data_IF_277739405855
#
_entry.id   IF_277739405855
#
_cell.length_a   1.000
_cell.length_b   1.000
_cell.length_c   1.000
_cell.angle_alpha   90.00
_cell.angle_beta   90.00
_cell.angle_gamma   90.00
#
_symmetry.space_group_name_H-M   'P 1'
#
loop_
_entity.id
_entity.type
_entity.pdbx_description
1 polymer ?
#
# COMPACT_ATOMS: atom_id res chain seq x y z
N UNK A 1 26.56 18.87 -13.89
CA UNK A 1 25.14 18.66 -14.74
C UNK A 1 24.59 17.78 -15.42
N UNK A 2 25.39 17.11 -15.98
CA UNK A 2 25.32 16.20 -17.36
C UNK A 2 24.92 14.71 -16.07
N UNK A 3 26.28 14.13 -15.05
CA UNK A 3 26.00 12.99 -14.46
C UNK A 3 24.88 13.27 -13.63
N UNK A 4 24.26 14.26 -13.04
CA UNK A 4 23.18 14.07 -12.30
C UNK A 4 21.76 14.16 -12.73
N UNK A 5 21.73 14.13 -13.91
CA UNK A 5 20.60 14.28 -15.31
C UNK A 5 20.63 13.09 -15.66
N UNK A 6 22.03 12.01 -16.05
CA UNK A 6 22.04 10.45 -16.21
C UNK A 6 21.49 9.94 -14.96
N UNK A 7 21.90 10.01 -13.71
CA UNK A 7 21.43 9.12 -12.57
C UNK A 7 19.79 9.61 -12.48
N UNK A 8 19.24 10.79 -12.49
CA UNK A 8 17.51 11.56 -12.45
C UNK A 8 17.26 9.97 -13.53
N UNK A 9 17.74 9.47 -14.44
CA UNK A 9 16.78 9.01 -15.69
C UNK A 9 17.07 8.08 -15.43
N UNK A 10 18.27 7.05 -15.02
CA UNK A 10 18.25 5.74 -14.51
C UNK A 10 17.34 5.54 -13.39
N UNK A 11 16.94 6.14 -12.36
CA UNK A 11 16.21 5.82 -11.48
C UNK A 11 14.79 6.35 -11.48
N UNK A 12 14.68 7.08 -12.51
CA UNK A 12 13.24 7.56 -13.22
C UNK A 12 12.62 6.12 -14.00
N UNK A 13 13.74 5.42 -15.06
CA UNK A 13 13.37 4.57 -15.89
C UNK A 13 13.25 2.78 -14.93
N UNK A 14 14.08 2.83 -13.95
CA UNK A 14 14.02 1.93 -12.82
C UNK A 14 12.57 1.90 -12.10
N UNK A 15 12.17 3.06 -11.55
CA UNK A 15 10.79 3.61 -11.00
C UNK A 15 9.74 2.87 -11.94
N UNK A 16 9.52 3.21 -12.90
CA UNK A 16 8.78 3.43 -13.70
C UNK A 16 8.54 1.80 -14.27
N UNK A 17 9.71 0.88 -14.60
CA UNK A 17 9.42 -0.18 -14.93
C UNK A 17 8.98 -1.39 -13.39
N UNK A 18 9.08 -0.99 -12.06
CA UNK A 18 8.79 -1.69 -11.26
C UNK A 18 7.23 -1.10 -11.06
N UNK A 19 6.82 0.11 -11.42
CA UNK A 19 5.50 0.38 -11.50
C UNK A 19 4.72 -0.26 -12.21
N UNK A 20 5.40 -0.42 -13.50
CA UNK A 20 4.78 -1.31 -15.05
C UNK A 20 4.84 -2.90 -14.61
N UNK A 21 5.40 -3.28 -13.81
CA UNK A 21 5.34 -4.58 -13.71
C UNK A 21 4.14 -4.41 -12.11
N UNK A 22 3.96 -4.23 -11.45
CA UNK A 22 3.10 -4.03 -10.61
C UNK A 22 1.39 -4.27 -10.91
N UNK A 23 1.39 -3.23 -12.28
CA UNK A 23 0.28 -2.90 -12.98
C UNK A 23 -0.22 -4.19 -13.68
N UNK A 24 0.82 -5.43 -14.12
CA UNK A 24 0.97 -6.54 -14.85
C UNK A 24 0.75 -7.68 -13.73
N UNK A 25 1.67 -8.01 -12.50
CA UNK A 25 1.60 -8.47 -11.98
C UNK A 25 0.26 -8.84 -11.11
N UNK A 26 -0.52 -7.57 -10.51
CA UNK A 26 -1.69 -7.76 -10.13
C UNK A 26 -2.90 -8.22 -10.66
N UNK A 27 -2.95 -8.31 -11.93
CA UNK A 27 -4.13 -8.54 -12.65
C UNK A 27 -3.84 -10.06 -12.41
N UNK A 28 -2.68 -10.60 -12.82
CA UNK A 28 -2.10 -12.23 -12.99
C UNK A 28 -2.44 -13.30 -11.69
N UNK A 29 -2.10 -12.50 -10.70
CA UNK A 29 -2.09 -13.22 -9.33
C UNK A 29 -3.88 -13.16 -8.96
N UNK A 30 -4.37 -11.96 -9.35
CA UNK A 30 -5.90 -11.98 -9.31
C UNK A 30 -6.43 -13.21 -9.82
N UNK A 31 -6.08 -13.34 -10.92
CA UNK A 31 -7.25 -14.43 -12.08
C UNK A 31 -6.73 -15.69 -11.70
N UNK A 32 -5.11 -16.15 -11.17
CA UNK A 32 -4.84 -17.32 -10.71
C UNK A 32 -5.62 -17.82 -9.64
N UNK A 33 -6.09 -16.78 -8.95
CA UNK A 33 -6.61 -17.37 -7.47
C UNK A 33 -7.63 -18.15 -7.51
N UNK A 34 -8.80 -17.70 -8.25
CA UNK A 34 -9.94 -17.95 -8.31
C UNK A 34 -9.89 -19.31 -9.43
N UNK A 35 -9.25 -19.11 -10.24
CA UNK A 35 -8.69 -20.47 -11.13
C UNK A 35 -8.34 -21.57 -10.33
N UNK A 36 -7.25 -21.62 -9.52
CA UNK A 36 -6.44 -22.65 -8.66
C UNK A 36 -6.93 -23.09 -7.07
N UNK A 37 -7.66 -22.14 -6.59
CA UNK A 37 -8.26 -22.46 -5.14
C UNK A 37 -9.40 -22.39 -5.07
N UNK A 38 -9.91 -23.05 -3.65
CA UNK A 38 -11.25 -23.41 -3.59
C UNK A 38 -11.65 -22.00 -3.14
N UNK A 39 -13.03 -22.27 -3.02
CA UNK A 39 -14.02 -20.79 -2.21
C UNK A 39 -13.66 -20.27 -1.06
N UNK A 40 -13.22 -21.70 -0.16
CA UNK A 40 -12.38 -21.68 1.27
C UNK A 40 -10.91 -21.33 1.46
N UNK A 41 -10.36 -21.62 0.46
CA UNK A 41 -8.75 -21.27 0.49
C UNK A 41 -8.66 -19.77 -0.35
N UNK A 42 -9.65 -19.15 -1.23
CA UNK A 42 -9.05 -18.20 -1.54
C UNK A 42 -9.73 -17.02 -0.08
N UNK A 43 -10.61 -17.74 0.65
CA UNK A 43 -11.04 -16.39 1.96
C UNK A 43 -9.85 -16.60 2.80
N UNK A 44 -9.19 -17.94 2.91
CA UNK A 44 -7.97 -18.00 3.81
C UNK A 44 -6.79 -16.87 3.37
N UNK A 45 -6.76 -16.87 2.01
CA UNK A 45 -5.88 -16.65 1.12
C UNK A 45 -5.82 -14.63 0.99
N UNK A 46 -7.24 -14.32 1.13
CA UNK A 46 -7.68 -12.58 1.33
C UNK A 46 -7.07 -12.38 3.43
N UNK A 47 -7.67 -13.14 3.25
CA UNK A 47 -7.64 -13.57 5.62
C UNK A 47 -6.24 -13.29 5.88
N UNK A 48 -5.35 -14.09 5.36
CA UNK A 48 -3.76 -13.98 5.24
C UNK A 48 -3.47 -12.72 5.27
N UNK A 49 -3.77 -11.89 3.97
CA UNK A 49 -3.19 -10.53 3.46
C UNK A 49 -3.26 -9.52 4.18
N UNK A 50 -5.04 -9.49 4.76
CA UNK A 50 -5.62 -8.60 5.53
C UNK A 50 -4.69 -8.18 7.27
N UNK A 51 -5.08 -9.50 7.47
CA UNK A 51 -4.03 -9.87 9.15
C UNK A 51 -2.73 -9.03 8.98
N UNK A 52 -2.07 -9.73 8.02
CA UNK A 52 -0.71 -9.02 7.88
C UNK A 52 -0.29 -7.41 7.32
N UNK A 53 -1.34 -6.52 6.87
CA UNK A 53 -1.44 -5.73 7.06
C UNK A 53 -1.87 -4.89 8.09
N UNK A 54 -1.91 -5.38 9.09
CA UNK A 54 -1.54 -5.06 10.46
C UNK A 54 -0.46 -4.35 10.85
N UNK A 55 0.88 -5.13 10.23
CA UNK A 55 2.08 -5.12 9.86
C UNK A 55 2.21 -2.74 9.55
N UNK A 56 1.28 -2.86 8.71
CA UNK A 56 0.93 -1.34 8.52
C UNK A 56 0.45 -0.63 9.90
N UNK A 57 0.27 -0.97 10.09
CA UNK A 57 0.27 -0.01 11.77
C UNK A 57 1.19 -0.54 12.59
N UNK A 58 1.90 -1.31 12.71
CA UNK A 58 3.79 -1.28 12.96
C UNK A 58 4.31 -0.23 12.57
N UNK A 59 4.65 -0.15 11.52
CA UNK A 59 4.96 0.58 10.46
C UNK A 59 4.35 2.22 10.99
N UNK A 60 3.28 2.49 11.26
CA UNK A 60 2.57 4.11 11.20
C UNK A 60 3.21 4.87 10.28
N UNK A 61 3.87 4.79 8.87
CA UNK A 61 4.40 5.54 8.00
C UNK A 61 5.86 6.05 8.73
N UNK A 62 6.60 5.13 9.79
CA UNK A 62 7.70 5.44 9.94
C UNK A 62 8.85 4.95 8.87
N UNK A 63 8.67 4.27 8.06
CA UNK A 63 9.33 4.12 7.08
C UNK A 63 9.27 5.31 6.09
N UNK A 64 8.56 5.98 5.90
CA UNK A 64 8.93 8.03 5.51
C UNK A 64 9.69 8.63 6.23
N UNK A 65 9.60 8.34 7.56
CA UNK A 65 10.41 9.57 8.17
C UNK A 65 11.94 9.02 8.13
N UNK A 66 11.70 7.67 8.37
CA UNK A 66 13.04 7.03 7.86
C UNK A 66 13.87 7.88 6.52
N UNK A 67 13.16 7.71 5.38
CA UNK A 67 13.29 8.05 4.09
C UNK A 67 13.72 9.84 4.20
N UNK A 68 13.41 10.36 4.80
CA UNK A 68 13.24 12.06 4.86
C UNK A 68 14.56 12.18 5.72
N UNK A 69 14.46 11.35 7.05
CA UNK A 69 15.67 12.20 7.75
C UNK A 69 17.26 11.30 6.82
N UNK A 70 17.06 10.38 7.00
CA UNK A 70 18.54 9.43 5.74
C UNK A 70 18.97 10.39 4.97
N UNK A 71 17.92 11.04 3.96
CA UNK A 71 17.90 11.99 2.47
C UNK A 71 18.46 13.62 3.44
N UNK A 72 17.90 13.85 4.51
CA UNK A 72 18.82 15.19 5.43
C UNK A 72 19.46 15.00 5.51
N UNK A 73 20.15 13.87 6.42
CA UNK A 73 21.78 13.94 6.70
C UNK A 73 22.69 13.30 5.69
N UNK A 74 22.24 12.58 4.58
CA UNK A 74 23.05 12.44 3.25
C UNK A 74 23.20 13.49 2.61
N UNK A 75 22.46 14.56 2.63
CA UNK A 75 22.90 15.81 1.48
C UNK A 75 24.21 16.34 1.85
N UNK A 76 25.03 16.09 2.73
CA UNK A 76 26.32 16.71 3.13
C UNK A 76 27.01 15.42 3.32
N UNK A 77 26.82 14.23 2.42
CA UNK A 77 27.53 13.41 2.39
C UNK A 77 27.34 12.70 1.15
N UNK A 78 28.30 11.82 0.54
CA UNK A 78 28.70 11.09 -0.72
C UNK A 78 28.84 9.77 -0.79
N UNK A 79 29.17 9.04 -1.98
CA UNK A 79 29.84 7.90 -2.10
C UNK A 79 31.21 7.60 -2.25
N UNK A 80 31.75 7.28 -1.71
CA UNK A 80 33.21 6.67 -2.33
C UNK A 80 33.07 5.71 -3.40
N UNK A 81 33.54 5.25 -4.26
CA UNK A 81 33.82 4.38 -5.22
C UNK A 81 34.42 2.85 -4.71
N UNK A 82 34.86 2.75 -3.73
CA UNK A 82 34.74 1.84 -2.61
C UNK A 82 33.71 0.82 -2.05
N UNK A 83 32.60 2.52 -1.92
CA UNK A 83 31.00 1.99 -1.84
C UNK A 83 30.78 2.05 -0.57
N UNK A 84 31.90 3.12 0.24
CA UNK A 84 31.77 3.78 1.78
C UNK A 84 31.52 5.21 1.66
N UNK A 85 30.86 5.56 2.67
CA UNK A 85 30.00 6.99 2.78
C UNK A 85 31.33 7.91 3.66
N UNK A 86 31.89 8.87 2.41
CA UNK A 86 32.57 10.07 2.76
C UNK A 86 31.64 11.32 3.17
N UNK A 87 32.47 11.96 3.94
CA UNK A 87 31.82 13.89 4.16
C UNK A 87 31.99 14.23 4.81
N UNK A 88 31.20 14.80 5.43
CA UNK A 88 31.15 15.58 6.92
C UNK A 88 30.82 14.47 8.14
N UNK A 89 32.09 14.76 9.01
CA UNK A 89 32.11 13.59 10.26
C UNK A 89 30.73 13.92 10.91
N UNK A 90 30.10 14.50 11.60
CA UNK A 90 29.07 15.39 12.13
C UNK A 90 27.76 14.59 11.61
N UNK A 91 27.47 14.85 10.14
CA UNK A 91 26.28 14.30 9.54
C UNK A 91 26.74 12.57 9.50
N UNK A 92 28.06 12.07 9.32
CA UNK A 92 28.22 10.96 9.32
C UNK A 92 27.68 10.20 10.42
N UNK A 93 27.95 10.61 11.67
CA UNK A 93 28.13 10.22 13.05
C UNK A 93 26.64 10.02 13.09
N UNK A 94 25.71 11.09 12.81
CA UNK A 94 24.16 11.78 12.88
C UNK A 94 23.70 10.91 12.12
N UNK A 95 23.71 10.17 11.08
CA UNK A 95 23.05 9.32 10.07
C UNK A 95 23.47 7.84 10.57
N UNK A 96 24.78 7.61 10.88
CA UNK A 96 25.12 6.15 11.49
C UNK A 96 24.15 5.79 13.14
N UNK A 97 24.38 7.09 14.05
CA UNK A 97 23.05 6.92 14.90
C UNK A 97 21.56 7.08 14.83
N UNK A 98 20.73 7.68 13.79
CA UNK A 98 19.61 7.41 12.98
C UNK A 98 19.48 6.22 12.81
N UNK A 99 20.29 5.46 12.21
CA UNK A 99 20.27 4.29 11.49
C UNK A 99 20.03 3.22 12.86
N UNK A 100 20.88 3.32 13.70
CA UNK A 100 20.75 1.86 15.38
C UNK A 100 19.54 2.68 15.36
N UNK A 101 18.89 4.01 15.83
CA UNK A 101 18.13 4.26 16.92
C UNK A 101 16.68 3.51 15.68
N UNK A 102 16.75 3.62 14.26
CA UNK A 102 15.89 2.99 13.43
C UNK A 102 15.72 1.40 13.88
N UNK A 103 16.62 0.76 13.79
CA UNK A 103 16.99 -0.60 13.73
C UNK A 103 16.31 -1.09 15.41
N UNK A 104 16.16 -0.56 16.69
CA UNK A 104 15.93 -0.52 17.76
C UNK A 104 14.39 -0.04 17.73
N UNK A 105 13.86 1.30 17.28
CA UNK A 105 12.76 1.17 16.90
C UNK A 105 11.98 0.15 16.44
N UNK A 106 11.93 -0.47 15.42
CA UNK A 106 11.53 -1.64 14.57
C UNK A 106 11.63 -2.87 15.06
N UNK A 107 12.80 -2.87 15.96
CA UNK A 107 13.07 -4.30 16.94
C UNK A 107 11.72 -4.35 18.33
N UNK A 108 11.45 -2.75 18.68
CA UNK A 108 10.65 -2.81 19.77
C UNK A 108 9.12 -2.65 19.30
N UNK A 109 8.79 -2.09 17.70
CA UNK A 109 7.76 -2.22 17.30
C UNK A 109 7.25 -3.50 16.99
N UNK A 110 8.23 -4.62 16.27
CA UNK A 110 7.75 -5.77 15.79
C UNK A 110 7.55 -6.80 17.25
N UNK A 111 8.44 -6.29 18.13
CA UNK A 111 7.92 -7.48 19.51
C UNK A 111 7.13 -7.60 19.76
N UNK A 112 5.98 -6.31 19.72
CA UNK A 112 4.93 -6.48 20.48
C UNK A 112 3.91 -6.81 19.36
N UNK A 113 4.10 -6.02 17.83
CA UNK A 113 2.96 -6.47 16.74
C UNK A 113 2.71 -7.55 16.40
N UNK A 114 3.90 -8.27 16.07
CA UNK A 114 4.02 -9.52 15.53
C UNK A 114 3.49 -10.58 16.56
N UNK A 115 3.53 -10.67 17.69
CA UNK A 115 2.92 -11.53 18.23
C UNK A 115 1.11 -11.73 18.49
N UNK A 116 0.98 -10.30 18.20
CA UNK A 116 -0.40 -10.14 17.91
C UNK A 116 -1.06 -10.38 16.76
N UNK A 117 -0.45 -10.02 15.16
CA UNK A 117 -0.48 -10.26 14.35
C UNK A 117 -0.74 -11.89 14.14
N UNK A 118 0.19 -12.65 14.94
CA UNK A 118 0.09 -14.01 14.82
C UNK A 118 -0.85 -14.74 15.34
N UNK A 119 -1.61 -14.32 16.32
CA UNK A 119 -2.05 -14.98 17.91
C UNK A 119 -3.70 -14.53 16.95
N UNK A 120 -4.17 -13.00 16.28
CA UNK A 120 -5.23 -12.71 15.69
C UNK A 120 -5.18 -14.19 14.27
N UNK A 121 -4.36 -14.21 13.84
CA UNK A 121 -4.97 -15.23 12.72
C UNK A 121 -4.84 -16.95 12.87
N UNK A 122 -4.54 -16.93 14.36
CA UNK A 122 -4.49 -18.20 15.42
C UNK A 122 -5.98 -18.37 15.71
N UNK A 123 -6.64 -17.12 16.45
CA UNK A 123 -7.91 -17.17 16.94
C UNK A 123 -8.51 -17.16 15.39
N UNK A 124 -8.75 -16.41 14.60
CA UNK A 124 -9.56 -17.11 13.37
C UNK A 124 -9.48 -18.90 13.27
N UNK A 125 -8.05 -19.55 12.92
CA UNK A 125 -8.40 -21.23 12.53
C UNK A 125 -9.06 -21.87 14.04
N UNK A 126 -8.93 -21.44 14.93
CA UNK A 126 -9.50 -22.10 16.36
C UNK A 126 -10.70 -22.19 16.20
N UNK A 127 -11.41 -20.76 15.48
CA UNK A 127 -12.61 -20.75 15.45
C UNK A 127 -13.48 -21.65 14.30
N UNK A 128 -13.13 -21.34 13.24
CA UNK A 128 -13.41 -22.19 12.33
C UNK A 128 -12.48 -24.04 11.98
N UNK A 129 -12.39 -24.69 12.97
CA UNK A 129 -11.65 -25.89 13.48
C UNK A 129 -10.63 -26.16 12.39
N UNK A 130 -9.99 -25.06 11.82
CA UNK A 130 -9.06 -25.40 10.61
C UNK A 130 -7.51 -25.40 11.50
N UNK A 131 -7.03 -25.20 12.40
CA UNK A 131 -5.39 -24.84 12.92
C UNK A 131 -4.68 -26.08 12.21
N UNK A 132 -5.09 -27.20 12.32
CA UNK A 132 -4.03 -28.21 11.56
C UNK A 132 -3.77 -28.42 10.10
N UNK A 133 -4.66 -27.34 9.56
CA UNK A 133 -4.62 -27.28 7.85
C UNK A 133 -3.75 -25.88 7.79
N UNK A 134 -3.74 -24.60 8.09
CA UNK A 134 -3.51 -23.35 8.07
C UNK A 134 -2.14 -23.01 8.87
N UNK A 135 -2.03 -23.41 10.44
CA UNK A 135 -1.03 -23.12 11.22
C UNK A 135 0.11 -22.99 10.32
N UNK A 136 1.08 -24.15 10.01
CA UNK A 136 2.17 -24.21 8.99
C UNK A 136 1.92 -22.95 8.11
N UNK A 137 0.97 -22.89 7.07
CA UNK A 137 1.27 -21.80 5.97
C UNK A 137 1.38 -20.49 6.86
N UNK A 138 0.88 -20.08 7.65
CA UNK A 138 0.35 -19.19 8.63
C UNK A 138 1.82 -19.05 9.48
N UNK A 139 3.08 -20.09 10.06
CA UNK A 139 4.26 -19.42 10.61
C UNK A 139 4.52 -18.48 8.84
N UNK A 140 4.64 -19.73 8.06
CA UNK A 140 5.70 -19.49 6.97
C UNK A 140 5.47 -17.82 6.54
N UNK A 141 4.11 -17.48 6.04
CA UNK A 141 3.38 -16.43 5.87
C UNK A 141 3.93 -15.04 6.89
N UNK A 142 3.89 -15.52 8.23
CA UNK A 142 4.10 -14.41 9.17
C UNK A 142 5.77 -14.15 9.59
N UNK A 143 6.58 -15.04 9.36
CA UNK A 143 7.85 -15.15 9.11
C UNK A 143 8.09 -14.16 8.33
N UNK A 144 7.45 -14.45 6.99
CA UNK A 144 8.34 -13.69 5.54
C UNK A 144 7.58 -12.30 6.10
N UNK A 145 6.47 -12.40 6.01
CA UNK A 145 5.66 -11.06 6.61
C UNK A 145 7.13 -10.11 7.14
N UNK A 146 7.30 -10.36 8.59
CA UNK A 146 8.19 -9.92 9.68
C UNK A 146 9.59 -9.79 9.17
N UNK A 147 9.95 -10.20 8.06
CA UNK A 147 10.92 -9.81 7.44
C UNK A 147 11.24 -8.96 6.26
N UNK A 148 9.63 -8.88 5.60
CA UNK A 148 9.21 -7.78 4.84
C UNK A 148 9.26 -6.31 5.41
N UNK A 149 8.84 -6.74 6.43
CA UNK A 149 8.62 -5.32 7.16
C UNK A 149 9.94 -4.55 7.48
N UNK A 150 11.40 -5.70 8.13
CA UNK A 150 12.66 -4.75 8.04
C UNK A 150 13.19 -4.35 7.06
N UNK A 151 12.79 -5.41 5.82
CA UNK A 151 13.06 -4.97 4.53
C UNK A 151 12.76 -3.40 3.52
N UNK A 152 11.89 -2.80 4.11
CA UNK A 152 10.87 -2.20 3.48
C UNK A 152 11.34 -0.96 4.07
N UNK A 153 11.66 -1.06 5.61
CA UNK A 153 12.07 0.20 6.15
C UNK A 153 13.83 0.23 5.90
N UNK A 154 14.71 -0.65 6.14
CA UNK A 154 16.05 -0.81 5.87
C UNK A 154 16.25 -0.18 3.72
N UNK A 155 15.42 -0.32 2.91
CA UNK A 155 15.20 0.06 1.45
C UNK A 155 14.54 1.44 1.60
N UNK A 156 13.87 2.48 2.80
CA UNK A 156 13.73 3.32 2.57
C UNK A 156 14.79 4.09 2.98
N UNK A 157 15.47 3.15 4.19
CA UNK A 157 16.70 3.86 4.57
C UNK A 157 17.51 4.43 3.43
N UNK A 158 17.79 3.35 2.49
CA UNK A 158 18.95 3.30 1.09
C UNK A 158 18.73 4.32 0.03
N UNK A 159 17.07 4.39 0.46
CA UNK A 159 16.66 5.17 -1.02
C UNK A 159 16.43 6.38 -0.50
N UNK A 160 16.78 6.94 0.88
CA UNK A 160 17.33 8.12 1.47
C UNK A 160 18.79 8.74 1.23
N UNK A 161 19.67 7.27 1.22
CA UNK A 161 20.70 7.52 0.69
C UNK A 161 21.25 8.18 -0.74
N UNK A 162 19.65 7.79 -1.36
CA UNK A 162 19.74 8.89 -3.37
C UNK A 162 20.44 7.45 -3.72
N UNK A 163 19.95 6.21 -3.10
CA UNK A 163 20.57 4.77 -4.23
C UNK A 163 19.04 4.36 -4.71
N UNK A 164 18.15 4.90 -4.96
CA UNK A 164 16.74 4.97 -6.17
C UNK A 164 16.58 3.94 -6.81
N UNK A 165 17.47 3.80 -7.60
CA UNK A 165 17.78 3.16 -8.88
C UNK A 165 18.58 1.69 -8.24
N UNK A 166 18.80 1.47 -7.38
CA UNK A 166 19.08 0.14 -7.13
C UNK A 166 18.09 -0.30 -6.08
N UNK A 167 17.79 0.40 -5.39
CA UNK A 167 16.15 0.05 -4.31
C UNK A 167 14.94 -0.42 -5.60
N UNK A 168 14.99 0.04 -6.11
CA UNK A 168 13.70 0.41 -7.17
C UNK A 168 14.07 -1.33 -8.40
N UNK A 169 15.73 -1.34 -8.71
CA UNK A 169 15.68 -2.78 -9.06
C UNK A 169 15.74 -3.90 -8.18
N UNK A 170 15.76 -3.60 -6.98
CA UNK A 170 15.70 -4.79 -5.92
C UNK A 170 14.38 -5.43 -5.92
N UNK A 171 13.16 -4.17 -5.88
CA UNK A 171 11.66 -4.32 -5.66
C UNK A 171 11.10 -5.04 -6.86
N UNK A 172 11.91 -4.25 -8.30
CA UNK A 172 11.72 -5.05 -9.42
C UNK A 172 11.68 -6.68 -9.68
N UNK A 173 13.19 -7.13 -9.76
CA UNK A 173 13.75 -8.11 -9.07
C UNK A 173 12.58 -9.04 -8.34
N UNK A 174 12.32 -8.97 -7.18
CA UNK A 174 11.59 -9.59 -6.02
C UNK A 174 10.15 -9.37 -6.58
N UNK A 175 9.63 -8.70 -6.68
CA UNK A 175 8.10 -8.28 -7.54
C UNK A 175 8.02 -9.74 -8.59
N UNK A 176 9.08 -10.13 -10.02
CA UNK A 176 9.05 -11.28 -10.52
C UNK A 176 8.87 -12.33 -9.94
N UNK A 177 9.90 -12.49 -9.17
CA UNK A 177 10.37 -13.76 -8.18
C UNK A 177 9.08 -14.24 -7.90
N UNK A 178 8.31 -13.37 -6.93
CA UNK A 178 7.16 -13.40 -6.27
C UNK A 178 5.69 -13.46 -6.69
N UNK A 179 5.28 -13.34 -8.28
CA UNK A 179 4.41 -13.66 -9.08
C UNK A 179 4.73 -14.84 -9.43
N UNK A 180 5.92 -15.25 -10.26
CA UNK A 180 6.76 -16.64 -10.79
C UNK A 180 6.31 -17.71 -9.82
N UNK A 181 6.73 -17.53 -8.53
CA UNK A 181 6.53 -18.44 -7.32
C UNK A 181 4.83 -18.49 -6.53
N UNK A 182 4.22 -17.29 -6.86
CA UNK A 182 3.06 -17.99 -7.07
C UNK A 182 2.16 -18.81 -8.14
N UNK A 183 2.41 -18.64 -9.14
CA UNK A 183 1.63 -18.89 -10.01
C UNK A 183 2.45 -20.18 -10.25
N UNK A 184 3.52 -20.94 -10.25
CA UNK A 184 4.11 -21.98 -10.21
C UNK A 184 3.64 -23.23 -8.94
N UNK A 185 3.45 -22.57 -7.83
CA UNK A 185 2.76 -23.20 -7.01
C UNK A 185 1.65 -23.00 -6.74
N UNK A 186 0.73 -22.73 -7.39
CA UNK A 186 -0.36 -22.64 -7.92
C UNK A 186 -1.09 -23.54 -8.48
N UNK A 187 0.02 -23.29 -10.01
CA UNK A 187 -0.16 -24.65 -10.88
C UNK A 187 0.08 -26.21 -10.31
N UNK A 188 0.86 -26.30 -9.34
CA UNK A 188 1.45 -27.20 -8.62
C UNK A 188 0.55 -27.65 -7.79
N UNK A 189 -0.70 -26.56 -7.74
CA UNK A 189 -1.94 -27.26 -6.90
C UNK A 189 -1.38 -27.36 -4.82
N UNK A 190 -0.06 -26.27 -4.90
CA UNK A 190 -0.10 -26.49 -3.19
C UNK A 190 -1.10 -25.42 -2.50
N UNK A 191 -1.53 -24.98 -3.00
CA UNK A 191 -2.80 -24.26 -2.25
C UNK A 191 -2.21 -22.72 -1.61
N UNK A 192 -2.97 -22.74 -0.37
CA UNK A 192 -2.33 -21.62 -0.05
C UNK A 192 -0.85 -21.32 0.45
N UNK A 193 -0.27 -22.83 0.55
CA UNK A 193 1.44 -22.80 0.41
C UNK A 193 1.82 -21.92 -0.34
N UNK A 194 1.46 -21.04 -1.25
CA UNK A 194 1.99 -20.63 -2.43
C UNK A 194 2.26 -19.20 -2.16
N UNK A 195 1.13 -18.78 -1.31
CA UNK A 195 0.84 -17.23 -1.02
C UNK A 195 1.97 -17.09 -0.12
N UNK A 196 2.17 -18.26 0.89
CA UNK A 196 3.17 -18.30 2.34
C UNK A 196 4.35 -18.28 1.67
N UNK A 197 4.91 -19.76 0.80
CA UNK A 197 6.14 -19.25 0.23
C UNK A 197 6.97 -18.30 0.02
N UNK A 198 5.59 -17.93 -1.22
CA UNK A 198 6.26 -16.67 -2.17
C UNK A 198 6.73 -15.23 -1.23
N UNK A 199 5.42 -15.21 -0.36
CA UNK A 199 6.06 -14.13 0.99
C UNK A 199 7.15 -14.35 1.57
N UNK A 200 7.80 -15.52 2.05
CA UNK A 200 8.80 -16.36 2.63
C UNK A 200 9.82 -16.05 1.73
N UNK A 201 10.01 -16.47 0.65
CA UNK A 201 10.90 -16.46 -0.40
C UNK A 201 11.32 -15.13 -1.04
N UNK A 202 10.63 -14.53 -0.88
CA UNK A 202 10.54 -12.85 -1.81
C UNK A 202 11.12 -12.05 -1.23
N UNK A 203 10.84 -11.81 0.46
CA UNK A 203 11.45 -11.38 1.42
C UNK A 203 12.67 -11.77 1.64
N UNK A 204 12.80 -13.09 1.53
CA UNK A 204 14.54 -13.94 2.29
C UNK A 204 15.52 -12.87 0.58
N UNK A 205 14.62 -13.03 -0.61
CA UNK A 205 15.40 -12.36 -1.40
C UNK A 205 15.96 -11.20 -1.77
N UNK A 206 15.00 -10.15 -0.98
CA UNK A 206 14.94 -8.65 -0.35
C UNK A 206 16.18 -8.43 0.39
N UNK A 207 15.78 -9.32 1.39
CA UNK A 207 17.27 -9.34 2.45
C UNK A 207 18.80 -9.58 2.29
N UNK A 208 18.28 -10.67 1.16
CA UNK A 208 20.03 -11.25 1.01
C UNK A 208 20.25 -10.13 -0.11
N UNK A 209 19.46 -9.23 -1.18
CA UNK A 209 19.83 -8.45 -2.19
C UNK A 209 20.30 -7.19 -1.77
N UNK A 210 19.58 -6.87 -0.15
CA UNK A 210 20.47 -5.48 0.62
C UNK A 210 21.79 -5.55 1.37
N UNK A 211 22.23 -7.34 1.71
CA UNK A 211 22.91 -7.20 2.37
C UNK A 211 24.31 -7.95 1.57
N UNK A 212 23.60 -8.37 0.53
CA UNK A 212 24.86 -8.15 -0.97
C UNK A 212 25.31 -6.94 -1.12
N UNK A 213 24.58 -6.15 -1.27
CA UNK A 213 24.71 -4.47 -2.08
C UNK A 213 25.46 -3.76 -1.36
N UNK A 214 24.83 -3.71 -0.04
CA UNK A 214 24.97 -2.71 0.57
C UNK A 214 25.92 -2.92 2.22
N UNK A 215 26.00 -4.43 2.23
CA UNK A 215 26.75 -4.60 3.47
C UNK A 215 27.66 -3.60 4.21
N UNK A 216 28.70 -3.11 3.20
CA UNK A 216 29.78 -1.64 3.62
C UNK A 216 29.43 -0.95 4.58
N UNK A 217 27.91 -0.10 3.79
CA UNK A 217 27.58 1.06 4.26
C UNK A 217 26.72 0.56 5.45
N UNK A 218 25.99 -0.17 5.78
CA UNK A 218 25.32 -0.85 7.06
C UNK A 218 25.85 -1.30 7.90
N UNK A 219 27.33 -1.89 7.70
CA UNK A 219 28.53 -1.88 8.68
C UNK A 219 29.10 -0.98 9.46
N UNK A 220 29.77 -0.10 8.26
CA UNK A 220 30.14 1.31 8.58
C UNK A 220 29.17 2.42 9.58
N UNK A 221 27.73 2.23 8.98
CA UNK A 221 26.56 3.46 10.15
C UNK A 221 26.92 2.54 11.19
N UNK A 222 26.54 1.28 11.73
CA UNK A 222 26.70 0.77 13.12
C UNK A 222 27.94 1.08 13.13
N UNK A 223 29.16 0.97 13.33
CA UNK A 223 30.66 1.46 13.48
C UNK A 223 30.66 2.59 14.08
N UNK A 224 30.34 3.65 13.51
CA UNK A 224 30.53 4.90 13.16
C UNK A 224 29.20 5.36 14.70
N UNK A 225 28.43 4.70 14.98
CA UNK A 225 26.94 5.06 15.69
C UNK A 225 27.48 4.47 16.84
N UNK A 226 28.55 3.69 17.40
CA UNK A 226 28.61 3.09 18.62
C UNK A 226 29.13 3.69 19.49
N UNK A 227 29.81 4.93 19.28
CA UNK A 227 30.30 6.32 20.03
C UNK A 227 29.22 7.59 20.35
N UNK A 228 28.36 7.07 19.47
CA UNK A 228 27.80 8.86 18.84
C UNK A 228 26.12 8.79 19.42
N UNK A 229 25.61 9.72 20.84
CA UNK A 229 24.32 9.92 21.30
C UNK A 229 23.51 10.51 20.69
N UNK A 230 22.18 10.51 20.12
CA UNK A 230 21.87 11.78 19.48
C UNK A 230 20.08 11.07 19.97
N UNK A 231 19.14 12.46 20.60
CA UNK A 231 18.50 12.16 20.82
C UNK A 231 17.05 12.22 19.67
N UNK A 232 17.30 11.23 19.15
CA UNK A 232 16.19 11.45 17.92
C UNK A 232 14.66 11.24 18.60
N UNK A 233 14.32 11.35 19.46
CA UNK A 233 12.68 11.02 20.10
C UNK A 233 11.98 12.61 19.53
N UNK A 234 13.38 13.35 20.24
CA UNK A 234 12.48 15.09 20.06
C UNK A 234 12.15 15.04 18.49
N UNK A 235 12.92 14.76 17.50
CA UNK A 235 13.17 15.38 16.18
C UNK A 235 12.03 14.31 15.66
N UNK A 236 11.79 12.98 16.02
CA UNK A 236 10.97 11.84 14.88
C UNK A 236 9.53 12.01 15.47
N UNK A 237 9.55 12.13 16.65
CA UNK A 237 7.88 11.63 17.53
C UNK A 237 6.81 12.69 17.11
N UNK A 238 7.38 14.24 16.65
CA UNK A 238 6.35 15.31 16.30
C UNK A 238 5.44 15.01 14.84
N UNK A 239 6.73 14.52 14.03
CA UNK A 239 6.28 13.67 12.12
C UNK A 239 5.93 12.40 12.20
N UNK A 240 5.78 11.73 13.28
CA UNK A 240 5.47 10.01 13.61
C UNK A 240 4.19 10.10 13.86
N UNK A 241 3.23 10.85 15.01
CA UNK A 241 1.81 11.32 15.26
C UNK A 241 1.56 11.79 13.93
N UNK A 242 1.75 12.68 13.41
CA UNK A 242 0.84 12.58 12.25
C UNK A 242 0.71 11.69 10.84
N UNK A 243 2.01 11.31 10.46
CA UNK A 243 2.42 9.68 9.99
C UNK A 243 1.41 8.87 10.44
N UNK A 244 1.35 8.58 11.70
CA UNK A 244 0.15 7.51 12.75
C UNK A 244 -0.71 8.04 12.48
N UNK A 245 -1.29 8.44 12.45
CA UNK A 245 -2.79 8.75 12.14
C UNK A 245 -3.24 8.96 10.73
N UNK A 246 -2.28 9.42 9.65
CA UNK A 246 -2.78 8.48 8.47
C UNK A 246 -2.75 6.81 8.10
N UNK A 247 -1.96 6.47 8.57
CA UNK A 247 -1.81 4.99 8.55
C UNK A 247 -2.89 4.14 9.09
N UNK A 248 -3.47 4.67 9.93
CA UNK A 248 -4.50 4.05 10.95
C UNK A 248 -6.01 4.14 9.95
N UNK A 249 -6.03 5.43 9.69
CA UNK A 249 -7.00 5.52 8.24
C UNK A 249 -6.82 4.67 7.43
N UNK A 250 -5.83 4.70 6.75
CA UNK A 250 -5.45 3.72 5.27
C UNK A 250 -5.95 2.22 5.51
N UNK A 251 -5.68 1.84 7.14
CA UNK A 251 -5.87 0.54 7.34
C UNK A 251 -7.68 0.05 7.50
N UNK A 252 -8.11 0.84 8.29
CA UNK A 252 -9.46 0.95 8.58
C UNK A 252 -10.15 0.86 7.29
N UNK A 253 -9.74 1.77 5.85
CA UNK A 253 -10.21 1.86 4.70
C UNK A 253 -9.84 0.86 3.91
N UNK A 254 -9.11 0.51 4.10
CA UNK A 254 -8.80 -0.99 3.10
C UNK A 254 -8.59 -1.89 3.09
N UNK A 255 -8.17 -2.48 4.69
CA UNK A 255 -7.95 -3.56 5.17
C UNK A 255 -8.69 -4.48 5.62
N UNK A 256 -9.92 -3.67 6.57
CA UNK A 256 -11.02 -4.21 7.90
C UNK A 256 -11.45 -4.98 7.06
N UNK A 257 -11.92 -4.82 5.90
CA UNK A 257 -13.43 -5.98 5.38
C UNK A 257 -13.28 -7.51 5.09
N UNK A 258 -12.38 -8.01 4.85
CA UNK A 258 -12.38 -9.36 4.70
C UNK A 258 -11.97 -10.14 6.29
N UNK A 259 -11.47 -9.38 7.04
CA UNK A 259 -11.33 -10.07 8.50
C UNK A 259 -13.07 -9.68 9.09
N UNK A 260 -13.71 -8.64 8.86
CA UNK A 260 -15.29 -8.56 9.74
C UNK A 260 -15.82 -9.73 9.05
N UNK A 261 -15.88 -9.50 7.61
CA UNK A 261 -16.90 -10.47 6.83
C UNK A 261 -16.58 -11.88 7.25
N UNK A 262 -15.58 -12.81 6.99
CA UNK A 262 -14.74 -13.44 7.41
C UNK A 262 -15.63 -13.60 9.49
N UNK A 263 -14.99 -12.77 9.93
CA UNK A 263 -16.12 -12.67 11.45
C UNK A 263 -17.71 -13.54 11.38
N UNK A 264 -18.12 -12.71 10.65
CA UNK A 264 -19.72 -13.04 10.68
C UNK A 264 -20.14 -14.08 9.95
N UNK A 265 -19.54 -13.87 8.88
CA UNK A 265 -19.87 -14.78 7.43
C UNK A 265 -18.80 -16.04 6.88
N UNK A 266 -17.70 -16.20 7.63
CA UNK A 266 -17.30 -17.62 7.04
C UNK A 266 -16.25 -17.29 5.77
N UNK A 267 -15.62 -18.09 6.06
CA UNK A 267 -14.49 -17.71 4.61
C UNK A 267 -14.89 -17.67 3.46
N UNK A 268 -15.89 -18.35 2.75
CA UNK A 268 -16.11 -18.12 1.09
C UNK A 268 -16.62 -16.83 0.85
N UNK A 269 -17.22 -15.96 2.01
CA UNK A 269 -17.86 -14.61 1.90
C UNK A 269 -16.70 -13.17 1.87
N UNK A 270 -15.56 -14.02 3.02
CA UNK A 270 -14.92 -13.31 3.07
C UNK A 270 -13.66 -12.91 1.90
N UNK A 271 -13.85 -14.33 1.32
CA UNK A 271 -12.89 -14.42 -0.44
C UNK A 271 -13.75 -13.35 -1.49
N UNK A 272 -14.92 -13.45 -1.20
CA UNK A 272 -16.31 -12.83 -2.11
C UNK A 272 -15.21 -11.34 -2.31
N UNK A 273 -15.65 -10.79 -1.15
CA UNK A 273 -14.93 -9.53 -0.63
C UNK A 273 -13.74 -9.30 -0.76
N UNK A 274 -12.57 -9.87 -0.62
CA UNK A 274 -11.10 -9.65 -0.85
C UNK A 274 -10.65 -10.27 -2.22
N UNK A 275 -11.76 -10.50 -3.32
CA UNK A 275 -11.80 -10.67 -4.49
C UNK A 275 -12.23 -9.13 -5.19
N UNK A 276 -13.76 -9.27 -5.15
CA UNK A 276 -14.46 -7.99 -5.39
C UNK A 276 -13.62 -6.36 -4.88
N UNK A 277 -12.94 -6.77 -4.30
CA UNK A 277 -12.12 -5.15 -3.38
C UNK A 277 -11.04 -5.44 -4.62
N UNK A 278 -10.67 -6.47 -4.31
CA UNK A 278 -9.14 -6.47 -5.22
C UNK A 278 -9.30 -5.89 -6.77
N UNK A 279 -10.45 -6.08 -7.18
CA UNK A 279 -10.99 -5.93 -8.61
C UNK A 279 -10.92 -4.16 -8.79
N UNK A 280 -12.41 -3.74 -7.52
CA UNK A 280 -12.27 -2.73 -8.01
C UNK A 280 -11.05 -1.66 -7.57
N UNK A 281 -10.51 -2.06 -6.32
CA UNK A 281 -9.25 -1.04 -6.45
C UNK A 281 -8.10 -1.19 -7.37
N UNK A 282 -7.99 -2.06 -7.77
CA UNK A 282 -7.07 -2.08 -9.55
C UNK A 282 -7.68 -0.96 -10.42
N UNK A 283 -8.97 -1.15 -10.37
CA UNK A 283 -9.44 -0.20 -11.44
C UNK A 283 -9.12 1.17 -11.01
N UNK A 284 -9.20 1.52 -9.75
CA UNK A 284 -9.48 2.93 -8.93
C UNK A 284 -8.01 3.32 -9.37
N UNK A 285 -7.01 2.23 -8.47
CA UNK A 285 -5.43 2.17 -9.13
C UNK A 285 -4.88 3.41 -10.08
N UNK A 286 -5.56 2.31 -11.51
CA UNK A 286 -5.06 2.69 -12.88
C UNK A 286 -6.27 3.94 -13.35
N UNK A 287 -7.21 4.11 -12.83
CA UNK A 287 -7.43 5.74 -13.19
C UNK A 287 -7.16 6.90 -12.24
N UNK A 288 -6.67 6.62 -10.99
CA UNK A 288 -5.87 7.74 -10.31
C UNK A 288 -4.27 7.39 -10.75
N UNK A 289 -3.73 7.35 -11.83
CA UNK A 289 -2.27 7.70 -12.46
C UNK A 289 -2.47 8.81 -13.09
N UNK A 290 -3.56 9.19 -13.96
CA UNK A 290 -3.76 11.15 -14.22
C UNK A 290 -3.40 11.82 -12.97
N UNK A 291 -3.86 11.30 -12.26
CA UNK A 291 -4.18 12.50 -10.52
C UNK A 291 -2.53 12.23 -10.32
N UNK A 292 -1.43 11.41 -9.97
CA UNK A 292 -0.25 11.22 -9.30
C UNK A 292 0.86 11.49 -10.68
N UNK A 293 0.67 10.99 -11.95
CA UNK A 293 1.52 11.81 -12.78
C UNK A 293 1.62 13.33 -12.85
N UNK A 294 0.59 14.45 -12.39
CA UNK A 294 1.11 15.85 -11.87
C UNK A 294 1.33 16.28 -10.60
N UNK A 295 1.51 15.41 -9.87
CA UNK A 295 1.75 15.89 -8.26
C UNK A 295 2.91 16.74 -8.48
N UNK A 296 3.97 16.79 -9.29
CA UNK A 296 5.01 17.78 -9.32
C UNK A 296 4.66 18.55 -9.71
N UNK A 297 3.66 18.76 -11.29
CA UNK A 297 3.62 19.85 -11.69
C UNK A 297 2.73 20.95 -10.91
N UNK A 298 2.26 20.18 -10.27
CA UNK A 298 1.47 21.06 -8.97
C UNK A 298 2.40 21.68 -8.02
N UNK A 299 2.76 21.29 -7.88
CA UNK A 299 3.80 21.99 -6.73
C UNK A 299 4.75 22.72 -7.52
N UNK A 300 5.21 22.94 -8.67
CA UNK A 300 5.18 24.09 -9.01
C UNK A 300 5.10 24.91 -9.24
N UNK A 301 3.70 24.97 -9.77
CA UNK A 301 2.61 26.04 -10.30
C UNK A 301 1.87 26.67 -8.66
N UNK A 302 1.87 25.78 -7.74
CA UNK A 302 1.70 26.62 -6.04
C UNK A 302 3.20 27.26 -6.17
N UNK A 303 4.17 26.80 -5.78
CA UNK A 303 5.37 27.55 -5.98
C UNK A 303 5.39 29.05 -7.48
N UNK A 304 5.22 29.07 -8.15
CA UNK A 304 4.88 30.25 -9.39
C UNK A 304 3.31 30.79 -8.53
N UNK A 305 2.48 30.58 -7.52
CA UNK A 305 1.51 31.01 -7.93
C UNK A 305 0.62 31.31 -9.17
N UNK A 306 0.94 30.41 -9.96
CA UNK A 306 -0.16 30.28 -11.64
C UNK A 306 -1.51 29.40 -11.32
N UNK A 307 -2.35 30.47 -10.72
CA UNK A 307 -3.72 28.98 -10.31
C UNK A 307 -4.61 28.90 -11.43
N UNK A 308 -4.28 29.25 -12.13
CA UNK A 308 -5.49 29.11 -13.48
C UNK A 308 -4.62 28.11 -14.39
N UNK A 309 -3.29 28.08 -14.16
CA UNK A 309 -2.68 27.01 -14.88
C UNK A 309 -2.81 25.73 -14.60
N UNK A 310 -3.09 25.97 -13.23
CA UNK A 310 -2.75 24.45 -12.08
C UNK A 310 -4.44 24.39 -11.77
N UNK A 311 -5.50 25.00 -12.13
CA UNK A 311 -6.88 24.24 -11.90
C UNK A 311 -7.09 24.28 -13.24
N UNK A 312 -6.65 24.65 -14.45
CA UNK A 312 -6.65 24.19 -15.54
C UNK A 312 -6.54 22.47 -15.72
N UNK A 313 -4.83 22.09 -15.09
CA UNK A 313 -4.26 21.54 -15.39
C UNK A 313 -5.15 20.03 -14.61
N UNK A 314 -5.52 20.49 -13.21
CA UNK A 314 -6.13 19.43 -11.95
C UNK A 314 -7.42 19.20 -12.88
N UNK A 315 -8.51 19.82 -13.36
CA UNK A 315 -9.86 19.56 -13.93
C UNK A 315 -9.26 18.68 -15.31
N UNK A 316 -8.63 18.79 -16.31
CA UNK A 316 -8.00 17.69 -17.22
C UNK A 316 -8.07 17.11 -16.69
N UNK A 317 -6.98 16.63 -16.03
CA UNK A 317 -6.66 15.32 -15.37
C UNK A 317 -7.55 14.33 -14.78
N UNK A 318 -8.91 14.97 -13.57
CA UNK A 318 -9.76 14.68 -12.81
C UNK A 318 -10.76 13.99 -14.17
N UNK A 319 -10.66 15.06 -14.72
CA UNK A 319 -11.78 14.22 -16.33
C UNK A 319 -10.76 12.82 -16.92
N UNK A 320 -9.84 12.75 -17.13
CA UNK A 320 -9.25 11.75 -17.76
C UNK A 320 -9.34 10.65 -16.24
N UNK A 321 -9.07 10.78 -15.29
CA UNK A 321 -9.16 9.71 -14.47
C UNK A 321 -10.69 9.31 -14.08
N UNK A 322 -11.52 10.28 -14.20
CA UNK A 322 -12.99 9.63 -14.22
C UNK A 322 -13.83 8.92 -15.56
N UNK A 323 -13.23 9.46 -16.49
CA UNK A 323 -13.51 9.00 -17.80
C UNK A 323 -12.76 7.62 -18.01
N UNK A 324 -11.63 7.13 -17.36
CA UNK A 324 -10.93 6.18 -17.43
C UNK A 324 -11.46 4.81 -16.37
N UNK A 325 -12.08 5.64 -15.34
CA UNK A 325 -12.99 4.87 -14.34
C UNK A 325 -13.86 4.26 -15.17
N UNK A 326 -14.74 5.14 -15.68
CA UNK A 326 -16.37 5.15 -16.02
C UNK A 326 -15.86 3.32 -16.77
N UNK A 327 -15.24 3.94 -17.98
CA UNK A 327 -14.83 3.37 -19.32
C UNK A 327 -14.75 1.53 -18.75
N UNK A 328 -13.66 1.58 -18.05
CA UNK A 328 -13.11 0.11 -17.08
C UNK A 328 -14.08 -0.33 -16.45
N UNK A 329 -14.91 0.29 -15.57
CA UNK A 329 -16.30 -0.22 -14.93
C UNK A 329 -16.94 -0.64 -16.38
N UNK A 330 -17.19 -0.17 -17.09
CA UNK A 330 -17.91 -0.63 -18.21
C UNK A 330 -17.60 -1.53 -18.47
N UNK A 331 -16.44 -1.95 -18.97
CA UNK A 331 -16.02 -3.06 -19.11
C UNK A 331 -15.97 -4.03 -18.49
N UNK A 332 -16.07 -4.28 -17.12
CA UNK A 332 -16.26 -5.26 -16.16
C UNK A 332 -17.83 -5.51 -16.08
N UNK A 333 -18.88 -4.22 -16.44
CA UNK A 333 -20.29 -4.97 -15.96
C UNK A 333 -20.24 -5.67 -17.65
N UNK A 334 -20.10 -5.49 -18.52
CA UNK A 334 -20.30 -6.22 -20.22
C UNK A 334 -19.71 -7.70 -19.98
N UNK A 335 -18.53 -7.66 -19.11
CA UNK A 335 -17.85 -9.35 -18.55
C UNK A 335 -19.20 -9.87 -17.50
N UNK A 336 -19.35 -9.14 -16.96
CA UNK A 336 -20.65 -9.96 -15.84
C UNK A 336 -21.79 -10.33 -16.79
N UNK A 337 -22.41 -9.73 -17.90
CA UNK A 337 -23.83 -9.72 -19.08
C UNK A 337 -22.93 -10.41 -20.00
N UNK A 338 -20.98 -10.68 -20.26
CA UNK A 338 -21.06 -11.62 -21.31
C UNK A 338 -21.40 -12.86 -21.04
N UNK A 339 -20.89 -13.06 -19.37
CA UNK A 339 -21.03 -14.75 -19.16
C UNK A 339 -22.22 -14.71 -18.80
N UNK A 340 -23.38 -14.30 -18.17
CA UNK A 340 -25.21 -14.33 -18.19
C UNK A 340 -25.31 -15.30 -19.54
N UNK A 341 -25.04 -14.84 -20.62
CA UNK A 341 -24.98 -15.23 -22.27
C UNK A 341 -24.52 -16.15 -22.73
N UNK A 342 -22.99 -16.61 -22.65
CA UNK A 342 -22.33 -17.24 -23.33
C UNK A 342 -21.80 -18.52 -22.51
N UNK A 343 -22.28 -18.19 -21.17
CA UNK A 343 -21.68 -18.93 -19.90
C UNK A 343 -20.38 -19.44 -20.01
N UNK A 344 -19.11 -19.04 -20.66
CA UNK A 344 -18.00 -18.87 -20.14
C UNK A 344 -17.52 -19.05 -19.53
N UNK A 345 -17.26 -20.63 -19.13
CA UNK A 345 -16.20 -21.51 -18.11
C UNK A 345 -15.40 -20.97 -17.46
N UNK A 346 -13.95 -20.36 -17.98
CA UNK A 346 -13.15 -19.81 -16.87
C UNK A 346 -13.57 -18.20 -16.48
N UNK A 347 -14.94 -17.59 -17.41
CA UNK A 347 -15.27 -16.33 -16.62
C UNK A 347 -16.06 -16.58 -16.02
N UNK A 348 -17.08 -17.73 -15.53
CA UNK A 348 -18.14 -18.23 -15.27
C UNK A 348 -17.22 -18.53 -13.53
N UNK A 349 -16.73 -19.21 -13.60
CA UNK A 349 -15.33 -19.76 -12.33
C UNK A 349 -14.82 -18.25 -11.85
N UNK A 350 -14.57 -17.44 -12.97
CA UNK A 350 -13.72 -16.48 -11.56
C UNK A 350 -15.16 -15.24 -11.30
N UNK A 351 -16.16 -14.95 -11.80
CA UNK A 351 -17.09 -14.15 -11.69
C UNK A 351 -18.28 -15.05 -10.56
N UNK A 352 -17.98 -16.03 -9.96
CA UNK A 352 -18.65 -16.83 -9.11
C UNK A 352 -17.71 -16.32 -7.80
N UNK A 353 -16.84 -16.43 -7.82
CA UNK A 353 -15.86 -16.15 -7.18
C UNK A 353 -16.20 -14.89 -6.49
N UNK A 354 -16.49 -13.67 -7.22
CA UNK A 354 -17.30 -12.33 -6.93
C UNK A 354 -18.25 -12.15 -5.96
N UNK A 355 -18.54 -11.01 -5.23
CA UNK A 355 -19.93 -10.48 -4.68
C UNK A 355 -20.89 -10.73 -6.51
N UNK A 356 -22.01 -10.58 -6.47
CA UNK A 356 -23.26 -10.15 -7.56
C UNK A 356 -22.59 -8.73 -8.00
N UNK A 357 -22.84 -8.82 -9.61
CA UNK A 357 -22.60 -7.15 -9.96
C UNK A 357 -22.81 -6.00 -8.96
N UNK A 358 -24.31 -6.08 -8.62
CA UNK A 358 -25.23 -5.10 -8.08
C UNK A 358 -24.41 -4.53 -6.86
N UNK A 359 -23.62 -5.78 -5.91
CA UNK A 359 -23.10 -5.71 -4.81
C UNK A 359 -21.99 -4.61 -5.10
N UNK A 360 -21.36 -5.62 -5.75
CA UNK A 360 -20.16 -4.50 -6.81
C UNK A 360 -20.03 -3.05 -7.00
N UNK A 361 -21.27 -2.69 -7.15
CA UNK A 361 -21.35 -0.75 -7.74
C UNK A 361 -21.56 -0.54 -6.90
N UNK A 362 -21.88 -0.99 -5.82
CA UNK A 362 -22.05 -0.26 -4.46
C UNK A 362 -20.17 0.36 -4.04
N UNK A 363 -19.33 -0.47 -4.50
CA UNK A 363 -18.31 -0.63 -3.92
C UNK A 363 -17.56 0.31 -5.45
N UNK A 364 -17.70 0.18 -6.37
CA UNK A 364 -17.29 0.98 -8.06
C UNK A 364 -17.82 2.26 -7.32
N UNK A 365 -19.33 2.88 -6.97
CA UNK A 365 -19.81 4.61 -6.81
C UNK A 365 -18.58 4.60 -5.83
N UNK A 366 -18.86 4.11 -4.35
CA UNK A 366 -17.89 4.60 -3.54
C UNK A 366 -16.88 5.10 -3.92
N UNK A 367 -15.68 4.23 -4.48
CA UNK A 367 -14.26 4.41 -4.87
C UNK A 367 -14.62 5.25 -6.21
N UNK A 368 -15.45 5.17 -7.44
CA UNK A 368 -15.67 6.75 -8.10
C UNK A 368 -15.90 8.24 -7.35
N UNK A 369 -16.20 7.90 -6.28
CA UNK A 369 -16.31 9.15 -5.26
C UNK A 369 -15.50 9.57 -4.57
N UNK A 370 -14.49 8.71 -4.61
CA UNK A 370 -13.00 8.34 -3.90
C UNK A 370 -12.18 9.19 -5.16
N UNK A 371 -12.31 9.09 -6.03
CA UNK A 371 -11.76 9.69 -7.21
C UNK A 371 -11.82 11.59 -6.90
N UNK A 372 -12.62 11.80 -7.01
CA UNK A 372 -12.93 13.28 -6.43
C UNK A 372 -12.12 13.86 -4.77
N UNK A 373 -12.06 13.27 -3.47
CA UNK A 373 -11.86 13.30 -2.52
C UNK A 373 -10.52 13.02 -2.81
N UNK A 374 -9.96 12.30 -3.56
CA UNK A 374 -8.21 11.54 -3.67
C UNK A 374 -7.45 12.74 -4.63
N UNK A 375 -8.42 13.07 -5.51
CA UNK A 375 -7.31 14.32 -6.70
C UNK A 375 -7.48 15.79 -5.67
N UNK A 376 -8.67 16.28 -5.22
CA UNK A 376 -8.54 17.30 -4.46
C UNK A 376 -7.26 17.10 -3.14
N UNK A 377 -7.24 15.78 -2.46
CA UNK A 377 -6.46 15.90 -1.81
C UNK A 377 -5.31 15.88 -2.37
N UNK A 378 -4.76 15.63 -3.47
CA UNK A 378 -3.37 16.02 -4.14
C UNK A 378 -3.02 17.38 -4.60
N UNK A 379 -4.09 17.89 -4.71
CA UNK A 379 -3.94 19.48 -4.95
C UNK A 379 -4.02 20.23 -4.05
N UNK A 380 -4.67 19.77 -2.65
CA UNK A 380 -4.21 20.64 -1.69
C UNK A 380 -2.74 20.15 -0.95
N UNK A 381 -2.66 18.96 -1.19
CA UNK A 381 -0.95 18.76 -0.78
C UNK A 381 -0.11 19.47 -1.03
N UNK A 382 -0.33 19.95 -2.42
CA UNK A 382 1.34 20.91 -3.31
C UNK A 382 0.99 22.15 -2.31
N UNK A 383 0.38 22.74 -1.59
CA UNK A 383 0.28 23.79 -0.72
C UNK A 383 0.62 23.50 0.69
N UNK A 384 1.22 22.16 0.76
CA UNK A 384 2.21 21.55 1.71
C UNK A 384 1.38 21.92 2.85
N UNK A 385 -0.20 21.47 3.26
CA UNK A 385 -1.03 21.38 3.94
C UNK A 385 -2.10 20.32 3.61
N UNK A 386 -2.32 19.80 4.73
CA UNK A 386 -3.11 18.48 5.06
C UNK A 386 -4.72 18.75 5.46
N UNK A 387 -5.50 19.02 4.62
CA UNK A 387 -6.45 19.83 5.20
C UNK A 387 -7.84 18.57 5.13
N UNK A 388 -7.82 17.42 4.50
CA UNK A 388 -8.71 16.56 4.75
C UNK A 388 -8.35 14.89 5.73
N UNK A 389 -7.13 15.59 6.75
CA UNK A 389 -6.49 14.62 7.74
C UNK A 389 -7.93 14.13 8.81
N UNK A 390 -8.33 15.13 9.12
CA UNK A 390 -9.61 14.77 10.23
C UNK A 390 -11.14 14.43 9.59
N UNK A 391 -11.80 14.82 7.94
CA UNK A 391 -12.55 14.12 7.43
C UNK A 391 -11.97 12.74 6.86
N UNK A 392 -11.17 12.39 6.79
CA UNK A 392 -10.27 11.45 6.42
C UNK A 392 -10.88 10.06 7.40
N UNK A 393 -9.86 10.32 8.81
CA UNK A 393 -10.41 9.99 10.49
C UNK A 393 -11.42 9.71 10.77
N UNK A 394 -12.85 10.53 10.77
CA UNK A 394 -13.92 10.25 10.37
C UNK A 394 -14.68 9.66 10.04
N UNK A 395 -14.18 9.62 8.47
CA UNK A 395 -14.75 8.51 7.38
C UNK A 395 -14.45 7.13 7.71
N UNK A 396 -13.54 7.29 7.75
CA UNK A 396 -12.64 5.75 8.55
C UNK A 396 -13.35 5.07 9.17
N UNK A 397 -13.71 5.77 10.47
CA UNK A 397 -14.19 5.53 11.59
C UNK A 397 -15.79 4.64 10.99
N UNK A 398 -16.19 5.72 10.17
CA UNK A 398 -18.05 5.75 9.87
C UNK A 398 -17.71 4.36 8.54
N UNK A 399 -16.89 4.16 8.06
CA UNK A 399 -16.71 3.02 7.59
C UNK A 399 -16.45 1.44 8.10
N UNK A 400 -15.66 1.58 9.61
CA UNK A 400 -15.30 0.90 9.98
C UNK A 400 -16.85 -0.07 10.64
N UNK A 401 -17.46 1.44 11.51
CA UNK A 401 -18.60 1.45 12.20
C UNK A 401 -20.02 0.55 11.21
N UNK A 402 -19.78 1.12 10.29
CA UNK A 402 -20.94 0.42 9.23
C UNK A 402 -20.78 -0.47 8.63
N UNK A 403 -19.43 -1.09 8.41
CA UNK A 403 -18.96 -2.40 7.99
C UNK A 403 -19.27 -3.22 8.75
N UNK A 404 -18.84 -3.42 10.26
CA UNK A 404 -19.67 -4.19 11.13
C UNK A 404 -21.12 -4.71 11.23
N UNK A 405 -22.07 -3.28 10.79
CA UNK A 405 -23.22 -3.41 11.77
C UNK A 405 -23.86 -4.05 10.60
N UNK A 406 -23.59 -3.64 9.03
CA UNK A 406 -23.89 -4.47 8.09
C UNK A 406 -23.53 -5.73 8.11
N UNK A 407 -22.48 -6.16 8.37
CA UNK A 407 -22.07 -7.50 8.59
C UNK A 407 -23.05 -8.06 9.94
N UNK A 408 -23.52 -7.56 10.32
CA UNK A 408 -23.80 -8.44 11.61
C UNK A 408 -25.34 -8.40 11.50
N UNK A 409 -26.24 -7.41 10.89
CA UNK A 409 -27.12 -6.98 10.76
C UNK A 409 -27.96 -7.58 9.52
N UNK A 410 -27.41 -7.18 8.04
CA UNK A 410 -27.95 -7.43 6.96
C UNK A 410 -27.59 -8.33 6.61
N UNK A 411 -27.71 -8.57 4.89
CA UNK A 411 -27.17 -10.00 3.94
C UNK A 411 -25.69 -9.29 3.90
N UNK A 412 -24.90 -10.47 3.64
CA UNK A 412 -23.34 -10.11 3.06
C UNK A 412 -23.02 -9.72 2.03
N UNK A 413 -24.63 -9.58 0.85
CA UNK A 413 -24.09 -8.81 -0.09
C UNK A 413 -24.26 -7.28 -0.34
N UNK A 414 -24.81 -6.78 0.68
CA UNK A 414 -25.38 -5.45 1.24
C UNK A 414 -23.73 -4.72 1.37
N UNK A 415 -22.60 -5.94 2.08
CA UNK A 415 -21.70 -5.09 2.57
C UNK A 415 -21.01 -4.19 2.28
N UNK A 416 -20.92 -3.90 1.17
CA UNK A 416 -19.93 -2.30 0.76
C UNK A 416 -21.06 -1.01 0.31
N UNK A 417 -22.55 -1.25 0.82
CA UNK A 417 -23.30 -0.11 1.19
C UNK A 417 -22.98 0.85 1.88
N UNK A 418 -22.34 -0.18 3.38
CA UNK A 418 -21.73 1.23 4.25
C UNK A 418 -20.19 1.93 3.74
N UNK A 419 -19.84 1.87 2.73
CA UNK A 419 -18.49 2.29 2.21
C UNK A 419 -19.36 3.26 1.33
N UNK A 420 -20.13 2.72 0.56
CA UNK A 420 -20.69 4.16 -0.32
C UNK A 420 -21.35 5.19 0.22
N UNK A 421 -22.44 4.94 1.12
CA UNK A 421 -23.25 5.74 2.02
C UNK A 421 -22.15 6.72 2.58
N UNK A 422 -21.17 6.45 3.42
CA UNK A 422 -20.04 7.25 3.92
C UNK A 422 -19.46 8.06 2.77
N UNK A 423 -18.93 7.48 1.58
CA UNK A 423 -18.14 8.21 0.80
C UNK A 423 -19.45 9.25 0.47
N UNK A 424 -20.54 8.91 -0.18
CA UNK A 424 -21.36 9.68 -0.60
C UNK A 424 -21.50 10.83 -0.06
N UNK A 425 -21.88 10.79 1.90
CA UNK A 425 -21.90 11.79 2.83
C UNK A 425 -20.42 12.67 2.86
N UNK A 426 -19.52 12.38 2.83
CA UNK A 426 -18.39 13.07 2.71
C UNK A 426 -17.41 14.17 1.90
N UNK A 427 -18.23 13.37 0.48
CA UNK A 427 -18.28 13.78 -0.64
C UNK A 427 -18.27 15.50 -0.41
N UNK A 428 -19.71 15.67 0.21
CA UNK A 428 -20.19 16.95 0.42
C UNK A 428 -19.31 18.00 1.17
N UNK A 429 -18.54 17.08 2.14
CA UNK A 429 -17.83 17.95 3.19
C UNK A 429 -16.29 17.98 2.43
N UNK A 430 -15.73 17.27 1.50
CA UNK A 430 -14.22 17.56 1.03
C UNK A 430 -14.78 18.44 -0.04
N UNK A 431 -16.05 18.59 -1.13
CA UNK A 431 -16.37 19.73 -1.42
C UNK A 431 -15.78 21.11 -0.89
N UNK A 432 -17.05 21.15 0.06
CA UNK A 432 -16.69 22.92 0.88
C UNK A 432 -15.36 22.99 1.28
N UNK A 433 -14.71 21.80 2.20
CA UNK A 433 -13.36 22.43 2.58
C UNK A 433 -12.30 22.40 0.85
N UNK A 434 -12.76 21.79 0.24
CA UNK A 434 -12.17 22.03 -0.97
C UNK A 434 -11.86 23.44 -1.56
N UNK A 435 -13.14 24.04 -1.51
CA UNK A 435 -13.17 25.16 -2.24
C UNK A 435 -12.97 26.19 -1.49
N UNK A 436 -12.87 26.32 0.00
CA UNK A 436 -13.04 27.01 1.48
C UNK A 436 -11.71 26.83 1.14
N UNK A 437 -10.72 25.94 1.05
CA UNK A 437 -9.36 26.20 0.73
C UNK A 437 -8.95 26.75 -0.56
N UNK A 438 -9.17 26.48 -1.47
CA UNK A 438 -8.69 27.00 -2.90
C UNK A 438 -9.26 28.45 -2.77
N UNK A 439 -9.93 28.95 -1.99
CA UNK A 439 -10.77 30.63 -2.31
C UNK A 439 -9.74 31.27 -1.37
N UNK A 440 -9.48 30.72 -0.10
CA UNK A 440 -8.55 31.46 0.97
C UNK A 440 -7.26 31.10 0.59
N UNK A 441 -6.59 30.74 -0.63
CA UNK A 441 -5.18 30.53 -0.73
C UNK A 441 -4.94 31.13 -2.25
N UNK A 442 -6.18 31.22 -2.76
CA UNK A 442 -5.75 31.73 -4.72
C UNK A 442 -6.13 33.27 -4.10
N UNK A 443 -6.41 33.68 -3.17
CA UNK A 443 -7.50 35.49 -3.28
C UNK A 443 -6.29 35.92 -2.54
N UNK A 444 -5.53 35.26 -1.37
CA UNK A 444 -4.49 35.87 -0.90
C UNK A 444 -3.09 35.94 -1.48
#
# INVERSE_FOLDING_TARGET
MELTKLQNRKDLFATLLNQMWKFVSGPITMLLIPLFLTEVQQGYWYLFGSIASLSTFADLGFSNIILQFSAHEFAFLSFEESGVIIGDNNHLKKLGSFFRFSLKWLAFVSLVAYPIIFIVGIIYFIRDDVVGIYIIPWIIFSTGSLINFYNNSILSFIEGLNKIEKVQKIRFKVSIINTTIIALLLILHLNIYALSVAMFVSSSTIFISIFGTFKKVLVQLLDVSKFYKYDWKKEVLPLFTKYALSSITVFFTLYIYTPIMHLYHGPIYSGKVGLSFTIVNAIFGIANIWIYTITPTLNMLVEQKNWKEMDRLFCRRLSFSCITYIFIVFCMIICFKINNVFEIAILQKILSRCFPLWSIMFLAGAYFINIFANAAGVYLTAHKKIPFLIPNIISSIFIFISTIIIAKFLKPEFFFLGTFITYFIFLFVDIIIFQRCRRNWHNG
#
